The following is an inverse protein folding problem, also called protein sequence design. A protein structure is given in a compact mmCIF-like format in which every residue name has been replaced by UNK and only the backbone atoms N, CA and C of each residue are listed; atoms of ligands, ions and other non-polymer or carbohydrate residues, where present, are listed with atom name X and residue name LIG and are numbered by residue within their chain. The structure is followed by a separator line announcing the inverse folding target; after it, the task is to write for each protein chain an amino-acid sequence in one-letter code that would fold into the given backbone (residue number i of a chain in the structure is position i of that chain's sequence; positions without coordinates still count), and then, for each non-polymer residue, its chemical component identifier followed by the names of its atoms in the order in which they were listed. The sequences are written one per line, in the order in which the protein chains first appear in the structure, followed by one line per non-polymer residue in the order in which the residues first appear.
data_IF_668966364583
#
_entry.id   IF_668966364583
#
_cell.length_a   1.000
_cell.length_b   1.000
_cell.length_c   1.000
_cell.angle_alpha   90.00
_cell.angle_beta   90.00
_cell.angle_gamma   90.00
#
_symmetry.space_group_name_H-M   'P 1'
#
loop_
_entity.id
_entity.type
_entity.pdbx_description
1 polymer ?
#
# COMPACT_ATOMS: atom_id res chain seq x y z
N UNK A 1 -1.25 -45.84 -18.53
CA UNK A 1 -1.17 -44.90 -17.30
C UNK A 1 0.05 -44.04 -16.95
N UNK A 2 -0.06 -42.93 -18.05
CA UNK A 2 1.42 -41.81 -18.11
C UNK A 2 0.92 -40.97 -17.11
N UNK A 3 1.71 -40.77 -15.79
CA UNK A 3 1.73 -40.21 -14.57
C UNK A 3 2.21 -38.76 -15.00
N UNK A 4 0.97 -37.69 -14.86
CA UNK A 4 1.26 -36.55 -15.61
C UNK A 4 2.47 -35.72 -14.58
N UNK A 5 3.69 -35.81 -14.53
CA UNK A 5 4.37 -35.20 -13.94
C UNK A 5 3.63 -33.52 -13.20
N UNK A 6 3.91 -33.99 -11.78
CA UNK A 6 3.06 -32.79 -10.93
C UNK A 6 3.93 -31.52 -10.42
N UNK A 7 4.87 -31.75 -11.41
CA UNK A 7 6.25 -30.46 -10.99
C UNK A 7 5.53 -28.81 -11.85
N UNK A 8 4.34 -28.71 -12.36
CA UNK A 8 3.98 -27.78 -13.07
C UNK A 8 3.27 -26.91 -12.04
N UNK A 9 2.69 -27.19 -11.31
CA UNK A 9 1.80 -25.89 -10.43
C UNK A 9 2.23 -24.88 -9.35
N UNK A 10 3.05 -24.59 -9.61
CA UNK A 10 3.72 -23.51 -9.02
C UNK A 10 4.14 -22.43 -10.26
N UNK A 11 3.56 -21.28 -10.57
CA UNK A 11 3.84 -20.32 -11.17
C UNK A 11 5.05 -20.13 -10.89
N UNK A 12 5.97 -20.40 -11.50
CA UNK A 12 7.24 -19.11 -11.91
C UNK A 12 6.75 -17.44 -11.10
N UNK A 13 7.46 -16.48 -10.75
CA UNK A 13 7.63 -15.31 -10.20
C UNK A 13 6.89 -14.51 -11.53
N UNK A 14 8.08 -14.78 -12.56
CA UNK A 14 7.89 -13.82 -14.18
C UNK A 14 6.60 -14.62 -14.88
N UNK A 15 5.92 -16.03 -14.55
CA UNK A 15 4.85 -16.17 -15.63
C UNK A 15 4.25 -15.33 -15.66
N UNK A 16 3.12 -14.59 -16.73
CA UNK A 16 2.27 -14.19 -17.33
C UNK A 16 0.99 -15.14 -17.40
N UNK A 17 0.65 -15.13 -16.25
CA UNK A 17 -0.64 -15.67 -15.78
C UNK A 17 -1.50 -15.14 -15.19
N UNK A 18 -3.17 -15.16 -15.12
CA UNK A 18 -4.01 -14.63 -14.25
C UNK A 18 -4.30 -14.94 -12.85
N UNK A 19 -3.64 -15.65 -12.77
CA UNK A 19 -3.10 -16.05 -11.75
C UNK A 19 -2.02 -15.80 -10.80
N UNK A 20 -1.47 -15.68 -10.89
CA UNK A 20 0.21 -14.72 -10.29
C UNK A 20 -0.26 -13.36 -10.03
N UNK A 21 -0.73 -13.51 -8.52
CA UNK A 21 -0.71 -11.97 -8.07
C UNK A 21 0.45 -11.41 -7.79
N UNK A 22 1.28 -12.41 -6.96
CA UNK A 22 3.14 -11.42 -7.22
C UNK A 22 3.26 -11.04 -8.09
N UNK A 23 3.09 -10.64 -9.48
CA UNK A 23 3.46 -10.36 -10.81
C UNK A 23 3.02 -8.80 -10.61
N UNK A 24 1.45 -9.43 -10.43
CA UNK A 24 0.52 -7.94 -10.25
C UNK A 24 0.64 -6.90 -9.25
N UNK A 25 1.41 -7.70 -8.16
CA UNK A 25 2.03 -6.68 -7.29
C UNK A 25 3.14 -5.50 -7.47
N UNK A 26 4.44 -6.49 -8.20
CA UNK A 26 5.15 -5.89 -8.43
C UNK A 26 4.99 -4.98 -9.67
N UNK A 27 3.99 -5.29 -10.66
CA UNK A 27 3.35 -4.43 -11.65
C UNK A 27 3.14 -3.61 -11.44
N UNK A 28 2.19 -3.87 -10.26
CA UNK A 28 1.37 -2.05 -9.57
C UNK A 28 2.42 -1.63 -8.55
N UNK A 29 3.38 -2.00 -7.80
CA UNK A 29 4.51 -0.91 -7.47
C UNK A 29 4.88 -0.42 -8.54
N UNK A 30 5.13 -0.47 -9.60
CA UNK A 30 6.37 -0.12 -10.54
C UNK A 30 5.67 1.26 -11.12
N UNK A 31 4.11 0.31 -11.90
CA UNK A 31 3.38 1.69 -12.48
C UNK A 31 2.96 2.72 -11.17
N UNK A 32 2.86 2.14 -10.10
CA UNK A 32 2.61 3.31 -9.17
C UNK A 32 3.86 4.25 -8.91
N UNK A 33 5.22 3.91 -8.78
CA UNK A 33 6.08 4.51 -9.04
C UNK A 33 6.15 5.31 -10.23
N UNK A 34 6.11 5.05 -11.17
CA UNK A 34 6.28 5.60 -12.40
C UNK A 34 5.12 6.76 -12.66
N UNK A 35 4.32 6.64 -12.08
CA UNK A 35 3.24 7.52 -12.40
C UNK A 35 3.21 8.91 -11.36
N UNK A 36 3.70 8.27 -9.87
CA UNK A 36 4.19 9.68 -8.94
C UNK A 36 5.62 10.10 -9.57
N UNK A 37 6.39 9.77 -10.18
CA UNK A 37 7.60 10.51 -11.12
C UNK A 37 7.47 11.34 -11.87
N UNK A 38 6.50 10.72 -12.87
CA UNK A 38 6.43 11.57 -14.22
C UNK A 38 5.42 12.17 -14.52
N UNK A 39 4.14 11.82 -13.63
CA UNK A 39 2.51 13.20 -14.29
C UNK A 39 2.42 14.10 -13.02
N UNK A 40 1.56 14.79 -13.40
CA UNK A 40 1.21 16.06 -12.10
C UNK A 40 -0.05 15.07 -11.43
N UNK A 41 0.36 15.81 -9.72
CA UNK A 41 -0.23 14.83 -8.70
C UNK A 41 -2.22 14.26 -9.02
N UNK A 42 -2.47 15.61 -9.78
CA UNK A 42 -4.06 15.23 -9.86
C UNK A 42 -4.38 14.04 -10.63
N UNK A 43 -3.21 13.88 -11.25
CA UNK A 43 -3.47 12.22 -12.54
C UNK A 43 -2.51 11.03 -11.73
N UNK A 44 -1.42 11.53 -11.16
CA UNK A 44 -0.89 10.03 -10.18
C UNK A 44 -2.27 9.48 -9.22
N UNK A 45 -2.46 10.41 -8.82
CA UNK A 45 -4.14 10.09 -7.51
C UNK A 45 -4.59 8.61 -8.03
N UNK A 46 -5.22 8.93 -9.46
CA UNK A 46 -5.87 7.93 -10.32
C UNK A 46 -5.33 6.90 -10.50
N UNK A 47 -4.63 7.34 -10.69
CA UNK A 47 -3.90 5.75 -11.28
C UNK A 47 -3.13 5.39 -9.96
N UNK A 48 -2.90 5.74 -9.56
CA UNK A 48 -2.16 5.01 -8.04
C UNK A 48 -3.28 4.36 -7.05
N UNK A 49 -4.81 5.10 -6.82
CA UNK A 49 -5.99 4.63 -6.44
C UNK A 49 -6.78 3.16 -7.77
N UNK A 50 -6.23 3.16 -9.22
CA UNK A 50 -6.78 2.00 -9.65
C UNK A 50 -5.83 1.13 -9.31
N UNK A 51 -4.48 1.32 -9.59
CA UNK A 51 -3.31 -0.04 -9.21
C UNK A 51 -3.80 -0.22 -8.24
N UNK A 52 -3.66 0.33 -6.75
CA UNK A 52 -4.60 0.14 -5.60
C UNK A 52 -5.90 -1.22 -5.67
N UNK A 53 -7.09 -0.61 -6.20
CA UNK A 53 -8.12 -1.35 -6.25
C UNK A 53 -7.95 -2.62 -7.26
N UNK A 54 -6.89 -2.79 -8.10
CA UNK A 54 -6.73 -3.75 -8.90
C UNK A 54 -5.99 -4.86 -8.26
N UNK A 55 -5.23 -3.96 -7.18
CA UNK A 55 -4.71 -5.41 -6.09
C UNK A 55 -5.45 -6.09 -5.34
N UNK A 56 -6.12 -5.36 -4.64
CA UNK A 56 -7.34 -5.77 -3.59
C UNK A 56 -8.20 -6.22 -4.27
N UNK A 57 -8.28 -6.23 -5.77
CA UNK A 57 -9.41 -6.97 -6.70
C UNK A 57 -8.30 -8.70 -6.72
N UNK A 58 -7.18 -8.86 -7.35
CA UNK A 58 -6.30 -9.55 -7.74
C UNK A 58 -6.34 -10.57 -6.12
N UNK A 59 -5.89 -9.85 -5.23
CA UNK A 59 -5.95 -10.39 -3.77
C UNK A 59 -7.11 -11.27 -3.21
N UNK A 60 -8.55 -10.45 -3.21
CA UNK A 60 -10.00 -10.69 -2.94
C UNK A 60 -10.29 -12.26 -4.04
N UNK A 61 -9.89 -12.52 -5.44
CA UNK A 61 -9.85 -13.41 -6.35
C UNK A 61 -8.99 -14.55 -5.90
N UNK A 62 -7.93 -14.18 -5.21
CA UNK A 62 -6.83 -14.93 -5.07
C UNK A 62 -7.44 -15.75 -4.32
N UNK A 63 -7.51 -14.43 -2.66
CA UNK A 63 -8.09 -15.25 -1.88
C UNK A 63 -9.59 -16.28 -1.81
N UNK A 64 -10.30 -15.90 -2.18
CA UNK A 64 -11.39 -16.42 -2.78
C UNK A 64 -11.43 -18.00 -3.49
N UNK A 65 -10.39 -18.06 -4.45
CA UNK A 65 -9.86 -19.34 -5.39
C UNK A 65 -9.15 -20.44 -4.54
N UNK A 66 -8.35 -20.04 -3.04
CA UNK A 66 -7.59 -20.86 -2.40
C UNK A 66 -8.27 -20.96 -1.35
N UNK A 67 -9.77 -20.90 -1.04
CA UNK A 67 -10.78 -21.26 -0.27
C UNK A 67 -10.09 -20.59 0.95
N UNK A 68 -10.21 -19.42 0.88
CA UNK A 68 -9.55 -18.76 2.46
C UNK A 68 -10.60 -17.55 2.56
N UNK A 69 -11.56 -18.22 2.71
CA UNK A 69 -13.10 -17.58 3.17
C UNK A 69 -13.22 -16.67 4.43
N UNK A 70 -12.57 -17.78 5.21
CA UNK A 70 -12.20 -16.33 6.89
C UNK A 70 -11.53 -15.08 7.01
N UNK A 71 -10.50 -15.41 6.02
CA UNK A 71 -9.72 -13.71 5.57
C UNK A 71 -10.73 -12.92 4.63
N UNK A 72 -11.69 -13.20 4.21
CA UNK A 72 -12.04 -12.19 3.48
C UNK A 72 -13.38 -11.90 4.21
N UNK A 73 -13.80 -12.13 4.96
CA UNK A 73 -14.84 -11.55 5.93
C UNK A 73 -14.06 -10.34 6.87
N UNK A 74 -13.10 -10.99 7.40
CA UNK A 74 -12.27 -10.07 8.55
C UNK A 74 -11.82 -8.97 7.73
N UNK A 75 -11.24 -9.16 6.52
CA UNK A 75 -10.21 -7.92 6.24
C UNK A 75 -11.11 -6.44 6.22
N UNK A 76 -12.22 -6.44 5.90
CA UNK A 76 -12.89 -5.04 5.85
C UNK A 76 -12.93 -4.63 6.82
N UNK A 77 -13.09 -5.09 8.05
CA UNK A 77 -13.10 -4.86 9.22
C UNK A 77 -11.66 -4.70 9.67
N UNK A 78 -10.72 -5.52 9.49
CA UNK A 78 -9.20 -4.85 9.27
C UNK A 78 -8.63 -3.40 8.86
N UNK A 79 -9.07 -3.08 7.24
CA UNK A 79 -9.11 -2.32 6.76
C UNK A 79 -9.50 -0.83 7.69
N UNK A 80 -10.81 -0.99 7.56
CA UNK A 80 -11.82 0.21 8.49
C UNK A 80 -10.57 0.20 10.02
N UNK A 81 -10.38 -0.62 10.75
CA UNK A 81 -9.95 -0.52 11.84
C UNK A 81 -8.08 0.45 11.39
N UNK A 82 -7.60 0.00 10.53
CA UNK A 82 -6.47 0.41 10.28
C UNK A 82 -6.50 1.62 9.81
N UNK A 83 -7.28 2.23 8.65
CA UNK A 83 -7.70 3.78 8.43
C UNK A 83 -8.01 4.63 9.36
N UNK A 84 -8.85 4.43 10.42
CA UNK A 84 -9.65 5.12 11.57
C UNK A 84 -8.68 5.11 12.59
N UNK A 85 -7.59 4.17 12.83
CA UNK A 85 -6.60 4.70 13.91
C UNK A 85 -5.45 4.38 13.61
N UNK A 86 -5.32 4.00 12.69
CA UNK A 86 -3.69 3.84 12.39
C UNK A 86 -3.32 4.99 11.56
N UNK A 87 -4.13 5.18 10.42
CA UNK A 87 -3.35 6.28 9.77
C UNK A 87 -3.47 7.32 10.12
N UNK A 88 -4.38 7.80 10.93
CA UNK A 88 -4.46 9.66 11.72
C UNK A 88 -3.07 9.36 13.00
N UNK A 89 -2.81 8.22 13.77
CA UNK A 89 -1.88 8.49 13.94
C UNK A 89 -0.26 8.48 13.56
N UNK A 90 -0.46 7.89 12.28
CA UNK A 90 0.82 7.85 11.17
C UNK A 90 1.37 9.23 10.60
N UNK A 91 -0.26 9.99 10.62
CA UNK A 91 -0.11 11.47 10.13
C UNK A 91 0.63 12.56 11.28
N UNK A 92 -0.20 12.18 12.67
CA UNK A 92 0.39 13.10 13.40
C UNK A 92 1.66 13.04 13.65
N UNK A 93 1.80 11.57 13.69
CA UNK A 93 3.65 11.03 13.87
C UNK A 93 4.64 12.28 12.55
N UNK A 94 3.93 11.92 11.62
CA UNK A 94 4.59 12.35 10.45
C UNK A 94 4.60 14.07 10.59
N UNK A 95 3.83 14.49 10.95
CA UNK A 95 3.63 16.11 11.34
C UNK A 95 4.36 16.14 12.41
N UNK A 96 4.93 15.36 13.34
CA UNK A 96 5.95 15.83 14.63
C UNK A 96 7.00 16.01 13.78
N UNK A 97 7.73 15.76 13.07
CA UNK A 97 8.60 16.07 12.14
C UNK A 97 9.28 16.76 10.96
N UNK A 98 7.69 18.19 10.92
CA UNK A 98 8.02 19.41 10.42
C UNK A 98 7.49 20.39 11.56
N UNK A 99 8.00 21.42 11.24
CA UNK A 99 7.50 22.97 11.70
C UNK A 99 6.11 23.43 11.31
N UNK A 100 5.25 22.64 11.65
CA UNK A 100 3.85 22.80 11.38
C UNK A 100 3.18 23.59 12.05
N UNK A 101 2.49 24.35 11.47
CA UNK A 101 1.45 25.26 12.27
C UNK A 101 0.23 25.43 11.11
N UNK A 102 -0.97 25.36 11.72
CA UNK A 102 -2.35 24.82 10.99
C UNK A 102 -2.40 26.61 10.37
N UNK A 103 -2.03 27.91 10.84
CA UNK A 103 -2.26 29.48 10.21
C UNK A 103 -1.35 29.57 9.66
N UNK A 104 -0.46 28.83 8.83
CA UNK A 104 0.59 29.17 7.69
C UNK A 104 0.71 27.88 6.83
N UNK A 105 0.48 28.22 5.37
CA UNK A 105 0.70 27.26 4.76
C UNK A 105 2.22 26.94 4.07
N UNK A 106 3.34 27.18 5.07
CA UNK A 106 4.90 26.51 5.31
C UNK A 106 4.61 25.49 6.08
N UNK A 107 5.49 24.50 5.11
CA UNK A 107 5.75 22.96 5.85
C UNK A 107 6.93 22.96 5.80
N UNK A 108 7.87 23.15 7.00
CA UNK A 108 9.15 22.67 6.71
C UNK A 108 9.96 21.72 7.79
N UNK A 109 10.23 20.89 7.12
CA UNK A 109 11.04 19.64 7.64
C UNK A 109 12.17 19.94 8.73
N UNK A 110 12.12 19.55 10.12
CA UNK A 110 12.81 19.95 10.89
C UNK A 110 13.62 18.48 11.36
N UNK A 111 13.42 17.57 11.39
CA UNK A 111 13.21 16.19 11.81
C UNK A 111 13.00 15.96 13.06
N UNK A 112 14.15 15.84 14.65
CA UNK A 112 13.97 15.73 15.24
C UNK A 112 14.05 17.16 16.49
N UNK A 113 13.93 18.09 15.73
CA UNK A 113 14.26 19.33 16.48
C UNK A 113 13.15 20.15 17.20
N UNK A 114 11.53 19.21 16.81
CA UNK A 114 10.80 19.07 18.09
C UNK A 114 11.17 18.67 19.18
N UNK A 115 11.14 17.37 19.40
CA UNK A 115 11.61 16.36 20.73
C UNK A 115 12.56 17.23 21.19
N UNK A 116 13.91 17.76 20.65
CA UNK A 116 14.70 18.30 21.43
C UNK A 116 14.09 19.14 22.20
N UNK A 117 13.51 20.35 21.49
CA UNK A 117 13.19 21.64 22.06
C UNK A 117 12.14 21.17 23.01
N UNK A 118 11.32 19.88 23.00
CA UNK A 118 10.33 19.85 24.22
C UNK A 118 11.51 19.20 25.43
N UNK A 119 12.05 18.48 25.02
CA UNK A 119 13.30 18.10 25.87
C UNK A 119 13.89 19.10 27.03
N UNK A 120 14.45 19.89 26.00
CA UNK A 120 15.70 20.48 26.45
C UNK A 120 14.82 22.31 27.57
N UNK A 121 13.58 22.76 27.00
CA UNK A 121 12.74 23.92 27.76
C UNK A 121 13.94 24.92 26.58
N UNK A 122 14.06 25.04 25.39
CA UNK A 122 14.71 26.08 24.77
C UNK A 122 13.22 27.43 23.53
#
# INVERSE_FOLDING_TARGET
MTAVSSTLLTPRLTAVVAHNWKLAIAVAVVVSAISMAGLPAAVSFWVVGATAALVAAAFTVNAYRRHYFGALLVAPAIAVLFVMNIFPLLWSLGLSFFAYQANQQTIRFVGLGNYVRILTND
#
